data_IF_215941005181
#
_entry.id   IF_215941005181
#
_cell.length_a   1.000
_cell.length_b   1.000
_cell.length_c   1.000
_cell.angle_alpha   90.00
_cell.angle_beta   90.00
_cell.angle_gamma   90.00
#
_symmetry.space_group_name_H-M   'P 1'
#
loop_
_entity.id
_entity.type
_entity.pdbx_description
1 polymer ?
#
# COMPACT_ATOMS: atom_id res chain seq x y z
N UNK A 1 -17.04 10.15 -2.37
CA UNK A 1 -17.23 8.37 -2.06
C UNK A 1 -18.56 7.30 -2.46
N UNK A 2 -19.65 7.60 -2.36
CA UNK A 2 -20.92 6.97 -2.77
C UNK A 2 -20.55 6.43 -4.26
N UNK A 3 -20.79 7.34 -5.06
CA UNK A 3 -20.32 7.05 -6.54
C UNK A 3 -19.24 6.00 -6.44
N UNK A 4 -18.34 6.54 -5.79
CA UNK A 4 -17.18 5.43 -6.06
C UNK A 4 -17.16 3.81 -5.57
N UNK A 5 -17.85 3.83 -4.42
CA UNK A 5 -18.47 2.51 -3.98
C UNK A 5 -19.65 2.05 -5.04
N UNK A 6 -20.35 2.78 -5.45
CA UNK A 6 -21.72 2.30 -6.46
C UNK A 6 -20.71 1.64 -8.27
N UNK A 7 -19.79 2.26 -7.99
CA UNK A 7 -18.85 1.58 -9.67
C UNK A 7 -17.97 0.29 -8.63
N UNK A 8 -17.33 0.35 -7.43
CA UNK A 8 -17.16 -0.40 -6.87
C UNK A 8 -18.04 -1.86 -7.13
N UNK A 9 -19.29 -1.83 -6.81
CA UNK A 9 -20.55 -2.92 -6.28
C UNK A 9 -20.76 -2.95 -7.74
N UNK A 10 -20.76 -2.21 -8.95
CA UNK A 10 -21.21 -3.07 -10.05
C UNK A 10 -19.90 -3.80 -10.43
N UNK A 11 -18.82 -3.50 -10.77
CA UNK A 11 -17.71 -3.94 -11.00
C UNK A 11 -17.09 -5.60 -10.34
N UNK A 12 -17.78 -5.58 -9.01
CA UNK A 12 -17.49 -6.64 -8.05
C UNK A 12 -18.53 -7.64 -8.51
N UNK A 13 -20.36 -7.19 -9.01
CA UNK A 13 -20.90 -7.79 -9.62
C UNK A 13 -20.41 -8.72 -10.97
N UNK A 14 -19.76 -8.26 -11.70
CA UNK A 14 -19.32 -8.61 -12.90
C UNK A 14 -18.60 -9.94 -12.71
N UNK A 15 -17.57 -9.51 -11.45
CA UNK A 15 -16.70 -10.48 -11.15
C UNK A 15 -17.35 -11.61 -10.89
N UNK A 16 -18.30 -11.78 -10.05
CA UNK A 16 -19.20 -12.70 -9.32
C UNK A 16 -19.94 -13.50 -10.29
N UNK A 17 -20.73 -12.68 -11.44
CA UNK A 17 -21.38 -13.29 -12.06
C UNK A 17 -20.79 -14.11 -12.98
N UNK A 18 -19.47 -13.57 -13.57
CA UNK A 18 -18.33 -14.39 -14.32
C UNK A 18 -17.60 -15.81 -13.51
N UNK A 19 -17.93 -15.31 -12.59
CA UNK A 19 -17.00 -16.67 -11.74
C UNK A 19 -18.45 -17.72 -11.76
N UNK A 20 -19.52 -17.51 -11.40
CA UNK A 20 -20.66 -17.90 -11.07
C UNK A 20 -20.79 -19.21 -12.37
N UNK A 21 -20.88 -17.84 -13.46
CA UNK A 21 -21.25 -18.78 -14.88
C UNK A 21 -20.02 -19.38 -15.32
N UNK A 22 -19.10 -19.54 -14.72
CA UNK A 22 -18.11 -19.69 -15.21
C UNK A 22 -18.49 -21.46 -14.67
N UNK A 23 -18.21 -21.51 -13.11
CA UNK A 23 -18.72 -22.66 -12.56
C UNK A 23 -19.81 -23.54 -12.78
N UNK A 24 -20.39 -22.79 -12.97
CA UNK A 24 -21.93 -23.97 -13.41
C UNK A 24 -21.60 -24.08 -14.72
N UNK A 25 -21.38 -23.53 -16.08
CA UNK A 25 -20.35 -23.89 -17.45
C UNK A 25 -19.72 -25.41 -17.27
N UNK A 26 -18.75 -25.59 -16.16
CA UNK A 26 -17.63 -26.55 -16.01
C UNK A 26 -18.77 -27.52 -15.38
N UNK A 27 -19.26 -27.40 -14.33
CA UNK A 27 -20.38 -28.32 -13.53
C UNK A 27 -21.29 -29.01 -14.69
N UNK A 28 -22.16 -28.52 -15.63
CA UNK A 28 -22.69 -28.74 -17.19
C UNK A 28 -22.26 -29.68 -17.25
N UNK A 29 -21.06 -29.40 -17.83
CA UNK A 29 -20.01 -30.05 -18.78
C UNK A 29 -19.17 -31.58 -18.06
N UNK A 30 -19.10 -31.00 -16.84
CA UNK A 30 -18.85 -32.60 -16.10
C UNK A 30 -19.71 -33.68 -15.82
N UNK A 31 -21.14 -33.06 -15.67
CA UNK A 31 -22.20 -33.86 -15.40
C UNK A 31 -22.65 -34.80 -17.08
N UNK A 32 -22.52 -33.79 -18.09
CA UNK A 32 -23.05 -34.34 -19.53
C UNK A 32 -22.13 -35.24 -19.59
N UNK A 33 -20.30 -35.49 -19.72
CA UNK A 33 -19.32 -36.05 -19.57
C UNK A 33 -19.95 -37.40 -18.71
N UNK A 34 -19.69 -37.17 -17.75
CA UNK A 34 -20.23 -38.21 -16.67
C UNK A 34 -21.46 -39.31 -17.15
N UNK A 35 -22.61 -38.51 -17.58
CA UNK A 35 -24.31 -39.68 -18.11
C UNK A 35 -23.49 -39.85 -19.14
N UNK A 36 -22.96 -40.02 -19.92
CA UNK A 36 -22.28 -40.11 -21.30
C UNK A 36 -21.18 -41.25 -21.31
N UNK A 37 -20.73 -41.69 -20.18
CA UNK A 37 -20.13 -43.02 -19.57
C UNK A 37 -18.18 -42.41 -20.17
N UNK A 38 -18.37 -41.41 -20.40
CA UNK A 38 -16.79 -40.50 -21.21
C UNK A 38 -16.10 -40.52 -20.18
N UNK A 39 -16.00 -41.19 -19.07
CA UNK A 39 -14.78 -40.50 -17.65
C UNK A 39 -13.59 -39.99 -18.22
N UNK A 40 -13.26 -40.49 -19.43
CA UNK A 40 -11.38 -40.39 -19.98
C UNK A 40 -11.43 -38.77 -20.53
N UNK A 41 -12.57 -38.26 -20.89
CA UNK A 41 -12.66 -36.76 -21.16
C UNK A 41 -12.84 -35.75 -19.61
N UNK A 42 -13.13 -36.51 -18.72
CA UNK A 42 -12.68 -35.52 -17.97
C UNK A 42 -11.69 -34.86 -17.12
N UNK A 43 -9.95 -35.66 -17.54
CA UNK A 43 -9.62 -35.14 -17.60
C UNK A 43 -9.04 -33.93 -18.58
N UNK A 44 -9.68 -34.20 -19.61
CA UNK A 44 -9.73 -33.16 -20.91
C UNK A 44 -10.35 -31.85 -20.35
N UNK A 45 -11.41 -32.16 -19.90
CA UNK A 45 -12.21 -31.44 -19.09
C UNK A 45 -11.68 -29.85 -18.05
N UNK A 46 -10.95 -30.67 -17.04
CA UNK A 46 -10.35 -29.95 -15.83
C UNK A 46 -9.17 -29.27 -16.77
N UNK A 47 -8.61 -29.59 -17.66
CA UNK A 47 -7.25 -28.67 -18.44
C UNK A 47 -7.86 -27.58 -19.41
N UNK A 48 -8.99 -28.08 -19.76
CA UNK A 48 -9.83 -26.72 -20.42
C UNK A 48 -10.29 -25.67 -19.49
N UNK A 49 -10.99 -26.03 -18.05
CA UNK A 49 -11.40 -25.36 -17.48
C UNK A 49 -9.97 -24.78 -16.82
N UNK A 50 -9.14 -25.28 -16.17
CA UNK A 50 -7.98 -24.85 -15.58
C UNK A 50 -7.57 -23.28 -16.83
N UNK A 51 -7.15 -23.86 -18.08
CA UNK A 51 -6.86 -22.79 -18.98
C UNK A 51 -7.66 -21.53 -19.44
N UNK A 52 -9.51 -21.69 -19.06
CA UNK A 52 -10.05 -20.92 -19.38
C UNK A 52 -10.10 -20.10 -17.77
N UNK A 53 -10.01 -20.50 -17.10
CA UNK A 53 -9.81 -19.65 -15.95
C UNK A 53 -8.50 -18.50 -15.55
N UNK A 54 -7.76 -19.19 -16.03
CA UNK A 54 -6.34 -18.33 -15.95
C UNK A 54 -6.16 -17.62 -17.02
N UNK A 55 -6.75 -18.03 -17.85
CA UNK A 55 -7.15 -16.45 -19.44
C UNK A 55 -8.10 -15.90 -19.78
N UNK A 56 -9.47 -16.26 -18.31
CA UNK A 56 -10.50 -14.91 -18.50
C UNK A 56 -10.96 -14.59 -16.90
N UNK A 57 -10.74 -15.70 -16.37
CA UNK A 57 -11.47 -15.37 -14.75
C UNK A 57 -10.49 -14.56 -13.93
N UNK A 58 -9.14 -15.06 -13.67
CA UNK A 58 -7.90 -14.72 -13.10
C UNK A 58 -7.82 -12.67 -13.76
N UNK A 59 -7.51 -12.61 -14.87
CA UNK A 59 -7.46 -11.36 -15.24
C UNK A 59 -8.36 -10.14 -14.77
N UNK A 60 -9.42 -10.36 -14.87
CA UNK A 60 -10.75 -9.70 -14.40
C UNK A 60 -10.78 -9.49 -13.44
N UNK A 61 -10.90 -10.36 -11.96
CA UNK A 61 -10.53 -10.59 -11.00
C UNK A 61 -9.29 -9.36 -10.28
N UNK A 62 -8.00 -9.85 -10.88
CA UNK A 62 -6.78 -8.99 -10.79
C UNK A 62 -7.04 -7.35 -11.39
N UNK A 63 -8.16 -7.07 -12.32
CA UNK A 63 -8.40 -5.70 -12.42
C UNK A 63 -9.67 -4.85 -11.49
N UNK A 64 -10.52 -5.89 -11.35
CA UNK A 64 -10.96 -5.49 -10.27
C UNK A 64 -10.49 -4.85 -9.03
N UNK A 65 -9.36 -5.90 -8.45
CA UNK A 65 -8.63 -5.74 -7.29
C UNK A 65 -7.63 -4.67 -7.14
N UNK A 66 -6.92 -4.26 -8.48
CA UNK A 66 -6.58 -2.78 -9.01
C UNK A 66 -7.24 -1.88 -9.02
N UNK A 67 -8.61 -1.80 -9.54
CA UNK A 67 -9.07 -0.83 -9.65
C UNK A 67 -10.10 -0.56 -7.80
N UNK A 68 -9.99 -1.05 -7.44
CA UNK A 68 -10.56 -1.59 -6.00
C UNK A 68 -9.99 -0.40 -5.22
N UNK A 69 -8.33 -1.19 -5.16
CA UNK A 69 -7.61 -0.32 -4.13
C UNK A 69 -6.74 1.25 -4.80
N UNK A 70 -6.86 1.02 -5.87
CA UNK A 70 -6.68 2.49 -6.63
C UNK A 70 -7.61 3.13 -5.93
N UNK A 71 -8.82 3.21 -6.26
CA UNK A 71 -9.78 3.64 -5.86
C UNK A 71 -10.19 4.04 -4.16
N UNK A 72 -9.66 2.66 -3.64
CA UNK A 72 -9.74 3.03 -1.89
C UNK A 72 -8.21 4.06 -1.65
N UNK A 73 -7.45 3.63 -2.42
CA UNK A 73 -6.35 4.65 -1.76
C UNK A 73 -6.41 6.62 -2.30
N UNK A 74 -6.75 6.54 -3.60
CA UNK A 74 -7.47 7.65 -3.91
C UNK A 74 -8.25 8.50 -3.25
N UNK A 75 -9.41 8.07 -2.75
CA UNK A 75 -10.43 8.44 -1.46
C UNK A 75 -10.12 8.64 -0.35
N UNK A 76 -9.07 7.70 0.22
CA UNK A 76 -9.21 7.78 1.83
C UNK A 76 -7.55 8.19 2.33
N UNK A 77 -6.50 7.34 1.39
CA UNK A 77 -5.43 8.08 2.15
C UNK A 77 -4.45 9.15 1.21
N UNK A 78 -5.28 9.73 -0.19
CA UNK A 78 -4.77 10.79 -0.81
C UNK A 78 -5.61 11.89 -1.14
N UNK A 79 -6.98 11.83 0.01
CA UNK A 79 -8.10 12.63 -0.26
C UNK A 79 -7.52 14.45 0.15
N UNK A 80 -7.90 15.14 -0.76
CA UNK A 80 -6.98 16.82 -0.79
C UNK A 80 -5.85 16.72 -1.20
N UNK A 81 -5.47 15.53 -1.55
CA UNK A 81 -4.09 15.71 -2.36
C UNK A 81 -3.90 15.36 -3.70
N UNK A 82 -3.28 16.21 -4.45
CA UNK A 82 -3.03 16.24 -6.16
C UNK A 82 -1.79 15.31 -6.76
N UNK A 83 -1.89 14.84 -8.12
CA UNK A 83 -0.94 14.13 -8.42
C UNK A 83 -0.76 12.48 -8.40
N UNK A 84 -2.16 12.08 -7.54
CA UNK A 84 -2.03 10.76 -7.16
C UNK A 84 -1.61 9.56 -8.45
N UNK A 85 -0.46 9.20 -7.78
CA UNK A 85 -0.06 7.82 -8.87
C UNK A 85 0.19 6.63 -7.93
N UNK A 86 -0.31 5.19 -8.20
CA UNK A 86 -0.31 3.82 -7.80
C UNK A 86 0.63 3.26 -8.54
N UNK A 87 1.13 2.53 -8.14
CA UNK A 87 1.74 1.27 -9.17
C UNK A 87 2.09 0.22 -8.24
N UNK A 88 1.22 -1.14 -8.48
CA UNK A 88 1.11 -2.06 -7.18
C UNK A 88 2.88 -2.75 -7.17
N UNK A 89 3.14 -2.73 -8.58
CA UNK A 89 4.77 -3.53 -8.64
C UNK A 89 5.41 -2.82 -8.29
N UNK A 90 5.69 -1.57 -8.04
CA UNK A 90 7.06 -0.77 -7.95
C UNK A 90 6.51 -0.64 -5.87
N UNK A 91 8.03 0.34 -5.90
CA UNK A 91 8.17 0.73 -4.77
C UNK A 91 9.90 1.30 -5.02
N UNK A 92 10.31 1.59 -3.28
CA UNK A 92 11.50 2.05 -3.34
C UNK A 92 12.45 1.06 -3.43
N UNK A 93 13.77 1.68 -4.06
CA UNK A 93 14.70 0.57 -4.10
C UNK A 93 15.82 0.55 -3.28
N UNK A 94 16.44 -0.42 -3.06
CA UNK A 94 17.42 -0.65 -1.71
C UNK A 94 18.91 0.31 -1.41
N UNK A 95 18.71 0.90 -2.69
CA UNK A 95 19.80 2.31 -2.22
C UNK A 95 18.68 3.08 -1.49
N UNK A 96 17.34 3.65 -2.25
CA UNK A 96 16.60 4.36 -1.49
C UNK A 96 16.41 4.32 -0.18
N UNK A 97 15.70 3.30 0.54
CA UNK A 97 16.00 2.86 1.41
C UNK A 97 17.45 2.64 2.52
N UNK A 98 18.86 2.63 1.93
CA UNK A 98 20.03 2.74 2.74
C UNK A 98 20.16 4.42 2.85
N UNK A 99 19.79 5.31 1.76
CA UNK A 99 20.32 6.45 1.94
C UNK A 99 19.04 6.83 2.95
N UNK A 100 18.04 6.79 3.13
CA UNK A 100 17.58 6.80 4.36
C UNK A 100 17.64 6.59 6.09
N UNK A 101 18.69 5.78 5.79
CA UNK A 101 19.58 5.77 7.54
C UNK A 101 18.63 5.15 8.69
N UNK A 102 17.52 5.06 7.85
CA UNK A 102 16.60 4.81 9.16
C UNK A 102 17.06 3.55 10.12
N UNK A 103 17.72 2.38 9.61
CA UNK A 103 17.99 1.30 10.05
C UNK A 103 19.55 0.97 9.85
N UNK A 104 20.34 0.44 10.75
CA UNK A 104 21.75 0.30 10.77
C UNK A 104 21.50 -1.31 10.32
N UNK A 105 22.13 -1.39 9.29
CA UNK A 105 22.37 -3.01 8.85
C UNK A 105 22.13 -3.01 6.94
N UNK A 106 23.28 -3.72 6.72
CA UNK A 106 22.93 -4.16 5.32
C UNK A 106 21.57 -4.95 4.94
N UNK A 107 20.43 -4.52 4.33
CA UNK A 107 19.36 -5.14 3.69
C UNK A 107 19.42 -6.00 2.55
N UNK A 108 20.89 -5.72 1.99
CA UNK A 108 21.29 -6.82 0.84
C UNK A 108 20.55 -6.96 0.16
N UNK A 109 20.36 -8.11 -0.39
CA UNK A 109 19.44 -8.84 -1.76
C UNK A 109 18.02 -9.12 -1.08
N UNK A 110 17.65 -9.31 -0.18
CA UNK A 110 16.65 -9.53 0.38
C UNK A 110 15.57 -8.50 0.65
N UNK A 111 16.10 -7.17 0.23
CA UNK A 111 15.16 -6.13 0.55
C UNK A 111 13.49 -5.78 -0.55
N UNK A 112 12.48 -6.41 -0.05
CA UNK A 112 11.64 -5.98 -1.03
C UNK A 112 10.58 -5.03 -0.57
N UNK A 113 9.97 -3.95 -1.75
CA UNK A 113 9.36 -2.85 -1.80
C UNK A 113 8.44 -3.33 -2.55
N UNK A 114 7.16 -2.72 -2.75
CA UNK A 114 5.81 -2.94 -3.32
C UNK A 114 4.89 -1.69 -2.90
N UNK A 115 3.74 -1.56 -3.69
CA UNK A 115 2.37 -0.78 -3.44
C UNK A 115 2.72 0.50 -3.60
N UNK A 116 3.90 1.07 -4.38
CA UNK A 116 4.06 2.25 -4.85
C UNK A 116 2.75 3.46 -4.87
N UNK A 117 2.53 4.28 -3.66
CA UNK A 117 1.82 5.76 -4.26
C UNK A 117 2.38 6.87 -4.05
N UNK A 118 1.92 7.79 -5.26
CA UNK A 118 2.51 8.97 -4.66
C UNK A 118 1.67 10.29 -5.28
N UNK A 119 1.94 11.45 -4.20
CA UNK A 119 0.36 12.33 -4.33
C UNK A 119 1.63 13.77 -3.46
N UNK A 120 0.71 14.78 -4.28
CA UNK A 120 1.53 16.25 -4.02
C UNK A 120 0.52 16.75 -2.67
N UNK A 121 0.66 17.34 -1.95
CA UNK A 121 0.12 18.22 -0.93
C UNK A 121 0.62 19.58 -0.21
N UNK A 122 0.17 20.63 -0.85
CA UNK A 122 1.00 22.48 -0.16
C UNK A 122 2.40 22.14 -0.32
N UNK A 123 2.90 21.56 -1.67
CA UNK A 123 4.44 21.80 -2.09
C UNK A 123 4.62 20.73 -1.05
N UNK A 124 4.27 19.76 -0.66
CA UNK A 124 4.85 18.80 -0.59
C UNK A 124 4.68 17.24 -1.37
N UNK A 125 5.86 16.83 -1.18
CA UNK A 125 5.45 14.97 -2.63
C UNK A 125 5.82 14.29 -1.35
N UNK A 126 4.53 13.40 -1.43
CA UNK A 126 4.79 12.33 -0.45
C UNK A 126 5.06 10.79 -1.11
N UNK A 127 5.86 10.13 -1.33
CA UNK A 127 5.79 9.13 -1.70
C UNK A 127 5.99 7.70 -0.76
N UNK A 128 4.94 7.25 -0.86
CA UNK A 128 4.91 5.52 0.42
C UNK A 128 4.45 4.37 -0.43
N UNK A 129 5.47 3.39 0.08
CA UNK A 129 5.45 2.18 -0.10
C UNK A 129 5.42 1.08 0.85
N UNK A 130 5.02 -0.34 0.86
CA UNK A 130 5.01 -1.10 1.34
C UNK A 130 6.52 -1.68 1.13
N UNK A 131 7.44 -2.36 2.50
CA UNK A 131 8.62 -2.93 2.52
C UNK A 131 8.56 -3.99 3.87
N UNK A 132 9.75 -4.70 3.47
CA UNK A 132 10.00 -5.90 4.07
C UNK A 132 11.23 -6.43 3.81
N UNK A 133 12.31 -6.55 4.96
CA UNK A 133 13.52 -6.96 5.04
C UNK A 133 14.13 -7.45 6.25
N UNK A 134 15.22 -8.22 6.11
CA UNK A 134 15.66 -8.88 7.34
C UNK A 134 16.04 -7.44 8.10
N UNK A 135 15.65 -7.96 9.52
CA UNK A 135 16.41 -7.42 10.65
C UNK A 135 16.76 -8.15 11.69
N UNK A 136 18.15 -8.17 12.52
CA UNK A 136 18.49 -8.99 13.35
C UNK A 136 18.01 -8.28 14.66
N UNK A 137 17.01 -9.13 15.23
CA UNK A 137 16.32 -8.78 17.11
C UNK A 137 16.65 -9.93 17.93
N UNK A 138 17.60 -9.17 18.88
CA UNK A 138 17.94 -10.13 20.21
C UNK A 138 18.83 -11.27 19.71
N UNK A 139 19.83 -10.84 18.33
CA UNK A 139 20.63 -12.60 17.81
C UNK A 139 19.94 -13.03 16.74
N UNK A 140 18.33 -12.82 16.68
CA UNK A 140 17.77 -13.80 15.78
C UNK A 140 17.46 -13.04 14.43
N UNK A 141 17.25 -14.03 13.37
CA UNK A 141 16.63 -12.92 11.91
C UNK A 141 15.51 -13.04 12.43
N UNK A 142 14.45 -12.08 11.94
CA UNK A 142 13.49 -11.37 11.72
C UNK A 142 13.22 -10.94 10.68
N UNK A 143 11.99 -10.91 9.75
CA UNK A 143 11.63 -10.25 8.58
C UNK A 143 10.85 -8.31 9.58
N UNK A 144 11.55 -7.55 8.87
CA UNK A 144 10.82 -6.23 9.59
C UNK A 144 9.60 -6.33 8.29
N UNK A 145 8.18 -5.92 8.79
CA UNK A 145 7.32 -5.89 7.42
C UNK A 145 6.51 -4.44 7.86
N UNK A 146 6.41 -3.50 6.93
CA UNK A 146 5.71 -2.66 7.46
C UNK A 146 5.81 -0.94 5.76
N UNK A 147 5.60 0.15 6.20
CA UNK A 147 5.14 0.68 5.21
C UNK A 147 6.48 2.02 5.42
N UNK A 148 7.31 2.53 4.11
CA UNK A 148 7.91 3.42 4.52
C UNK A 148 7.15 4.63 3.68
N UNK A 149 7.37 5.87 4.08
CA UNK A 149 7.19 7.18 3.73
C UNK A 149 8.11 8.10 3.43
N UNK A 150 8.40 8.57 1.96
CA UNK A 150 9.15 9.56 1.74
C UNK A 150 8.55 11.10 1.54
N UNK A 151 8.51 11.98 2.29
CA UNK A 151 8.21 13.69 1.90
C UNK A 151 9.32 14.28 1.92
N UNK A 152 9.23 15.06 0.50
CA UNK A 152 10.23 15.93 0.16
C UNK A 152 9.45 16.98 -0.37
N UNK A 153 9.62 18.55 0.14
CA UNK A 153 9.49 19.97 -0.37
C UNK A 153 10.16 20.97 -1.14
N UNK A 154 9.65 21.10 -2.17
CA UNK A 154 10.47 22.09 -3.28
C UNK A 154 11.32 23.14 -2.73
N UNK A 155 10.75 23.92 -1.68
CA UNK A 155 11.23 25.02 -0.88
C UNK A 155 11.43 24.60 0.13
N UNK A 156 11.01 23.73 0.58
CA UNK A 156 11.63 23.11 2.41
C UNK A 156 12.65 22.20 2.73
N UNK A 157 13.38 22.81 4.09
CA UNK A 157 14.32 22.25 4.31
C UNK A 157 14.15 21.99 5.83
N UNK A 158 14.68 20.37 6.01
CA UNK A 158 14.20 19.72 7.25
C UNK A 158 15.78 19.72 7.99
N UNK A 159 15.84 19.87 9.92
CA UNK A 159 16.50 20.06 10.07
C UNK A 159 17.07 18.47 10.25
N UNK A 160 18.49 18.27 10.32
CA UNK A 160 18.48 16.77 10.96
C UNK A 160 18.09 16.18 12.20
N UNK A 161 17.07 14.91 12.11
CA UNK A 161 16.89 14.75 13.13
C UNK A 161 16.72 12.89 13.34
N UNK A 162 16.74 12.57 14.08
CA UNK A 162 16.30 10.92 13.93
C UNK A 162 15.92 10.68 15.39
N UNK A 163 14.67 10.00 15.23
CA UNK A 163 13.70 10.01 16.09
C UNK A 163 13.06 7.90 16.07
N UNK A 164 12.95 7.30 17.36
CA UNK A 164 12.50 5.97 17.40
C UNK A 164 10.87 6.49 18.45
N UNK A 165 10.26 5.36 18.37
CA UNK A 165 9.31 5.27 19.07
C UNK A 165 9.66 5.18 20.58
N UNK A 166 9.17 6.14 21.78
CA UNK A 166 9.75 6.16 23.14
C UNK A 166 10.53 7.17 23.24
N UNK A 167 11.12 7.80 22.65
CA UNK A 167 12.09 8.88 22.30
C UNK A 167 11.25 10.32 23.02
N UNK A 168 11.82 10.77 23.65
CA UNK A 168 11.07 12.28 24.66
C UNK A 168 11.25 13.74 23.46
N UNK A 169 12.83 13.96 22.97
CA UNK A 169 13.24 15.14 22.78
C UNK A 169 13.16 15.19 21.15
N UNK A 170 11.78 15.77 21.41
CA UNK A 170 10.98 15.66 20.23
C UNK A 170 10.37 17.38 19.90
N UNK A 171 10.43 18.06 18.69
CA UNK A 171 9.46 19.18 19.09
C UNK A 171 7.96 19.15 19.87
N UNK A 172 7.33 20.22 20.78
CA UNK A 172 6.16 19.81 20.91
C UNK A 172 5.25 19.56 20.23
N UNK A 173 5.18 20.20 19.13
CA UNK A 173 4.25 19.97 17.92
C UNK A 173 4.21 18.67 17.38
N UNK A 174 5.40 18.61 16.79
CA UNK A 174 5.80 17.15 16.78
C UNK A 174 5.56 15.74 17.01
N UNK A 175 5.65 15.89 18.89
CA UNK A 175 5.43 15.27 19.71
C UNK A 175 3.51 14.64 19.46
N UNK A 176 3.04 15.93 19.31
CA UNK A 176 1.30 15.20 19.47
C UNK A 176 0.76 14.71 18.27
N UNK A 177 1.60 15.09 16.74
CA UNK A 177 1.60 14.00 15.78
C UNK A 177 2.06 12.66 15.62
N UNK A 178 3.32 12.13 16.33
CA UNK A 178 4.12 11.43 16.35
C UNK A 178 3.17 10.02 17.63
N UNK A 179 2.84 10.92 18.40
CA UNK A 179 1.14 9.88 19.18
C UNK A 179 0.32 9.43 18.85
N UNK A 180 0.32 10.53 17.55
CA UNK A 180 -1.07 9.82 16.70
C UNK A 180 -0.75 8.63 15.92
N UNK A 181 0.29 8.38 15.64
CA UNK A 181 0.47 7.11 14.83
C UNK A 181 0.71 6.02 15.59
N UNK A 182 0.25 4.90 15.30
CA UNK A 182 -0.09 3.63 15.37
C UNK A 182 0.93 3.08 15.27
N UNK A 183 1.32 2.28 16.77
CA UNK A 183 2.43 1.14 16.52
C UNK A 183 3.94 1.69 16.58
N UNK A 184 5.22 1.34 16.54
CA UNK A 184 6.06 1.22 16.61
C UNK A 184 6.75 2.14 15.03
N UNK A 185 7.74 3.54 14.96
CA UNK A 185 7.74 4.13 14.41
C UNK A 185 9.54 4.78 14.46
N UNK A 186 10.03 4.83 13.14
CA UNK A 186 11.27 5.53 13.00
C UNK A 186 11.22 6.42 12.24
N UNK A 187 11.67 7.84 12.33
CA UNK A 187 11.62 9.15 11.70
C UNK A 187 12.85 9.52 11.28
N UNK A 188 13.30 10.01 10.42
CA UNK A 188 14.91 10.76 10.51
C UNK A 188 14.37 11.60 9.35
N UNK A 189 14.81 13.05 9.08
CA UNK A 189 14.70 13.90 8.49
C UNK A 189 16.09 14.55 8.21
N UNK A 190 16.33 15.29 7.33
CA UNK A 190 17.40 15.92 6.85
C UNK A 190 17.49 16.50 5.16
N UNK A 191 18.57 16.55 4.74
CA UNK A 191 18.30 17.48 3.08
C UNK A 191 18.01 16.93 2.31
N UNK A 192 17.39 15.15 2.52
CA UNK A 192 16.57 14.56 1.70
C UNK A 192 15.23 14.62 1.47
N UNK A 193 14.86 15.38 2.97
CA UNK A 193 13.46 15.21 3.18
C UNK A 193 12.51 14.56 4.81
N UNK A 194 11.66 14.32 4.74
CA UNK A 194 11.01 13.49 5.63
C UNK A 194 11.20 12.00 5.51
N UNK A 195 11.69 10.80 6.07
CA UNK A 195 11.62 9.36 6.04
C UNK A 195 10.99 9.20 7.33
N UNK A 196 9.68 8.23 7.53
CA UNK A 196 9.37 7.69 8.19
C UNK A 196 8.88 6.74 8.23
N UNK A 197 9.12 5.54 9.05
CA UNK A 197 9.31 3.90 8.94
C UNK A 197 8.33 3.24 9.49
N UNK A 198 7.23 2.72 9.50
CA UNK A 198 6.15 2.39 9.77
C UNK A 198 5.86 0.84 10.34
N UNK A 199 6.06 -0.24 11.31
CA UNK A 199 6.04 -1.30 11.43
C UNK A 199 4.77 -1.73 11.25
N UNK A 200 4.59 -2.92 10.82
CA UNK A 200 2.97 -3.51 10.86
C UNK A 200 1.98 -2.57 10.29
N UNK A 201 2.66 -1.81 9.51
CA UNK A 201 1.21 -0.70 8.76
C UNK A 201 1.65 -1.36 6.97
N UNK A 202 0.80 -1.33 6.65
CA UNK A 202 0.06 -1.75 5.01
C UNK A 202 -0.12 -0.90 3.96
N UNK A 203 0.02 -0.40 3.17
CA UNK A 203 -0.82 0.03 1.77
C UNK A 203 -1.92 -0.57 1.38
N UNK A 204 -1.32 -2.14 1.35
CA UNK A 204 -2.02 -3.11 0.37
C UNK A 204 -3.24 -3.40 1.46
N UNK A 205 -4.45 -2.90 0.85
CA UNK A 205 -5.54 -3.82 1.44
C UNK A 205 -5.85 -5.00 0.68
N UNK A 206 -6.36 -6.00 1.49
CA UNK A 206 -6.73 -7.21 1.08
C UNK A 206 -8.19 -7.22 0.36
N UNK A 207 -8.28 -7.18 -1.06
CA UNK A 207 -9.43 -6.85 -1.70
C UNK A 207 -10.04 -7.93 -1.98
N UNK A 208 -11.40 -8.50 -1.17
CA UNK A 208 -11.40 -9.76 -1.72
C UNK A 208 -13.07 -9.41 -2.22
N UNK A 209 -13.25 -10.02 -3.60
CA UNK A 209 -13.91 -9.73 -4.64
C UNK A 209 -15.43 -10.47 -3.76
N UNK A 210 -15.22 -11.28 -2.58
CA UNK A 210 -16.52 -11.91 -2.36
C UNK A 210 -17.22 -10.81 -0.82
N UNK A 211 -16.22 -10.39 -0.37
CA UNK A 211 -16.43 -9.67 0.77
C UNK A 211 -17.45 -8.30 -0.22
N UNK A 212 -17.86 -7.86 0.63
CA UNK A 212 -18.64 -6.15 0.71
C UNK A 212 -17.96 -5.50 0.97
N UNK A 213 -17.82 -4.28 -0.08
CA UNK A 213 -17.31 -2.88 0.22
C UNK A 213 -18.55 -2.10 0.71
N UNK A 214 -18.33 -1.88 1.46
CA UNK A 214 -18.88 -1.31 2.38
C UNK A 214 -18.81 0.28 2.90
N UNK A 215 -19.22 1.68 2.90
CA UNK A 215 -18.49 2.82 3.71
C UNK A 215 -17.64 2.44 5.12
N UNK A 216 -18.27 2.33 5.54
CA UNK A 216 -17.88 1.77 6.88
C UNK A 216 -16.20 0.91 6.68
N UNK A 217 -16.70 -0.20 5.60
CA UNK A 217 -15.43 -0.70 5.85
C UNK A 217 -14.22 -0.14 5.24
N UNK A 218 -14.50 0.97 4.07
CA UNK A 218 -13.64 2.27 3.43
C UNK A 218 -12.93 2.82 4.16
N UNK A 219 -14.09 3.22 5.42
CA UNK A 219 -13.42 4.22 6.69
C UNK A 219 -12.56 3.42 7.61
N UNK A 220 -12.83 2.14 7.83
CA UNK A 220 -11.95 1.54 8.78
C UNK A 220 -10.32 1.50 7.64
N UNK A 221 -10.60 1.52 6.63
CA UNK A 221 -9.16 1.19 5.75
C UNK A 221 -8.63 2.71 5.66
N UNK A 222 -9.03 3.65 6.37
CA UNK A 222 -8.18 4.83 6.25
C UNK A 222 -6.91 4.62 6.99
N UNK A 223 -5.75 5.15 6.20
CA UNK A 223 -4.30 5.36 6.58
C UNK A 223 -4.31 6.93 7.13
N UNK A 224 -4.42 7.00 8.58
CA UNK A 224 -3.92 8.80 8.98
C UNK A 224 -2.55 8.83 9.29
N UNK A 225 -1.75 7.80 8.77
CA UNK A 225 -0.32 8.31 8.61
C UNK A 225 -0.04 9.15 7.24
N UNK A 226 -0.68 9.04 6.27
CA UNK A 226 0.18 9.63 5.21
C UNK A 226 -0.57 11.05 5.51
N UNK A 227 -1.54 11.31 6.15
CA UNK A 227 -1.88 12.86 6.36
C UNK A 227 -1.29 13.62 7.60
N UNK A 228 -0.89 12.40 8.85
CA UNK A 228 0.23 12.90 9.94
C UNK A 228 1.19 13.04 9.59
N UNK A 229 2.45 12.57 8.41
CA UNK A 229 3.27 12.79 7.59
C UNK A 229 3.74 13.99 7.15
N UNK A 230 2.46 13.96 6.58
CA UNK A 230 2.36 15.73 5.72
C UNK A 230 2.17 16.52 6.67
N UNK A 231 1.50 16.55 7.73
CA UNK A 231 1.76 17.60 8.97
C UNK A 231 2.58 17.69 9.60
N UNK A 232 3.46 16.58 9.57
CA UNK A 232 4.67 16.62 10.03
C UNK A 232 5.97 17.01 9.35
N UNK A 233 5.60 16.96 8.08
CA UNK A 233 6.30 17.82 6.71
C UNK A 233 6.35 19.25 7.44
N UNK A 234 4.95 19.67 7.34
CA UNK A 234 4.82 21.17 7.71
C UNK A 234 5.43 21.92 8.80
N UNK A 235 5.65 21.02 9.96
CA UNK A 235 5.74 21.22 11.07
C UNK A 235 7.52 21.22 11.42
N UNK A 236 8.01 20.59 10.83
CA UNK A 236 9.61 20.51 10.91
C UNK A 236 10.35 20.75 9.74
N UNK A 237 9.52 21.50 8.71
CA UNK A 237 10.36 22.05 7.64
C UNK A 237 10.62 23.35 8.18
N UNK A 238 11.64 23.95 7.38
CA UNK A 238 11.92 25.52 7.80
C UNK A 238 11.88 25.96 6.55
N UNK A 239 11.57 27.13 6.52
CA UNK A 239 11.29 28.03 5.00
C UNK A 239 12.90 28.31 4.95
N UNK A 240 13.35 28.03 3.16
CA UNK A 240 14.94 28.69 2.81
C UNK A 240 15.31 29.38 3.15
N UNK A 241 13.71 30.65 3.33
CA UNK A 241 14.35 31.94 3.13
C UNK A 241 14.76 32.70 4.47
N UNK A 242 14.69 31.90 5.80
CA UNK A 242 15.31 31.59 7.19
C UNK A 242 17.15 31.94 7.47
N UNK A 243 17.47 31.38 5.97
CA UNK A 243 18.92 30.49 6.04
C UNK A 243 19.86 31.60 6.00
N UNK A 244 19.41 33.08 5.35
CA UNK A 244 20.36 34.18 4.75
C UNK A 244 20.28 35.00 5.72
N UNK A 245 20.11 35.37 7.00
CA UNK A 245 19.90 35.91 7.71
C UNK A 245 20.65 35.55 9.28
N UNK A 246 21.37 34.37 9.51
CA UNK A 246 22.53 34.13 10.37
C UNK A 246 23.53 33.54 9.90
#
# INVERSE_FOLDING_TARGET
MKETVAKLKKARLTVLLANLIYFLAVLALGFLIFVKGRGGLLYGLVAAALAAYLALIRPLTARYKRTARESLLRENVCRGMSDFTYLPKAGFTAQEFQEAGLMAGDTGKAFLSRELVTACKGGFRLKMADVTFPVRKDGLNAMFNGMLLHITGDSATFPELRLTSGETDVPPAARVLLEQLPGEYSLRTGRQGLYLLLRGRFIGFPVNPLLHITEKAMEAALLPEAACAVRLAQVLSVPEKNKERN
#
